data_IF_071190558223
#
_entry.id   IF_071190558223
#
_cell.length_a   1.000
_cell.length_b   1.000
_cell.length_c   1.000
_cell.angle_alpha   90.00
_cell.angle_beta   90.00
_cell.angle_gamma   90.00
#
_symmetry.space_group_name_H-M   'P 1'
#
loop_
_entity.id
_entity.type
_entity.pdbx_description
1 polymer ?
#
# COMPACT_ATOMS: atom_id res chain seq x y z
N UNK A 1 42.79 -28.30 -42.25
CA UNK A 1 42.31 -26.94 -41.05
C UNK A 1 40.80 -27.00 -40.90
N UNK A 2 40.62 -28.53 -39.62
CA UNK A 2 39.88 -28.41 -39.14
C UNK A 2 39.35 -27.39 -38.26
N UNK A 3 37.83 -26.24 -38.00
CA UNK A 3 37.35 -25.73 -37.22
C UNK A 3 36.35 -26.40 -36.12
N UNK A 4 36.57 -26.83 -35.18
CA UNK A 4 35.54 -27.50 -34.50
C UNK A 4 35.17 -26.38 -33.89
N UNK A 5 34.21 -25.82 -33.67
CA UNK A 5 33.14 -25.10 -33.00
C UNK A 5 32.11 -26.19 -32.42
N UNK A 6 33.23 -25.74 -30.85
CA UNK A 6 32.47 -26.60 -29.77
C UNK A 6 31.03 -25.18 -29.58
N UNK A 7 30.34 -26.33 -29.42
CA UNK A 7 29.21 -26.06 -28.59
C UNK A 7 28.40 -26.32 -27.15
N UNK A 8 28.73 -25.68 -26.16
CA UNK A 8 28.62 -25.98 -25.28
C UNK A 8 27.45 -25.30 -24.49
N UNK A 9 25.81 -26.57 -25.14
CA UNK A 9 25.18 -26.59 -24.44
C UNK A 9 24.88 -27.16 -23.21
N UNK A 10 24.60 -25.80 -22.66
CA UNK A 10 24.26 -26.38 -21.14
C UNK A 10 23.08 -26.61 -20.91
N UNK A 11 22.94 -28.13 -20.44
CA UNK A 11 21.99 -29.15 -20.35
C UNK A 11 21.06 -28.51 -19.52
N UNK A 12 20.14 -28.08 -19.77
CA UNK A 12 18.98 -27.55 -18.15
C UNK A 12 18.38 -28.90 -18.12
N UNK A 13 18.83 -29.69 -16.99
CA UNK A 13 17.92 -30.73 -16.15
C UNK A 13 16.16 -30.50 -15.67
N UNK A 14 15.39 -31.63 -15.52
CA UNK A 14 14.37 -31.54 -14.67
C UNK A 14 14.67 -30.74 -13.60
N UNK A 15 15.49 -31.59 -12.84
CA UNK A 15 16.27 -31.57 -12.00
C UNK A 15 16.47 -30.18 -11.17
N UNK A 16 17.42 -29.48 -12.67
CA UNK A 16 17.51 -27.68 -11.92
C UNK A 16 16.45 -26.87 -12.10
N UNK A 17 15.64 -27.01 -12.60
CA UNK A 17 13.91 -26.39 -12.73
C UNK A 17 13.27 -26.61 -11.22
N UNK A 18 13.23 -27.78 -10.93
CA UNK A 18 12.71 -27.80 -9.87
C UNK A 18 13.22 -27.24 -8.47
N UNK A 19 14.82 -27.21 -8.20
CA UNK A 19 15.30 -26.33 -7.27
C UNK A 19 14.59 -24.54 -7.58
N UNK A 20 15.00 -24.64 -8.65
CA UNK A 20 14.72 -22.83 -9.05
C UNK A 20 13.00 -22.45 -8.37
N UNK A 21 11.94 -23.47 -8.66
CA UNK A 21 11.04 -23.27 -8.03
C UNK A 21 10.44 -23.62 -6.76
N UNK A 22 11.60 -24.79 -5.98
CA UNK A 22 11.27 -24.69 -4.68
C UNK A 22 11.64 -23.40 -3.82
N UNK A 23 13.28 -22.77 -4.40
CA UNK A 23 13.78 -21.85 -4.23
C UNK A 23 13.46 -20.21 -4.36
N UNK A 24 12.31 -20.32 -5.26
CA UNK A 24 11.47 -19.08 -5.14
C UNK A 24 10.32 -19.76 -4.53
N UNK A 25 9.45 -20.56 -4.10
CA UNK A 25 8.35 -20.41 -3.33
C UNK A 25 8.72 -20.03 -1.69
N UNK A 26 10.22 -20.54 -1.27
CA UNK A 26 10.43 -20.37 -0.05
C UNK A 26 10.89 -19.21 0.07
N UNK A 27 11.42 -18.44 -0.81
CA UNK A 27 11.83 -16.97 -0.91
C UNK A 27 10.05 -16.04 -0.52
N UNK A 28 9.44 -16.66 -1.26
CA UNK A 28 8.07 -15.99 -1.21
C UNK A 28 7.45 -16.33 0.17
N UNK A 29 7.48 -17.14 0.74
CA UNK A 29 7.11 -17.51 2.29
C UNK A 29 7.62 -16.94 2.81
N UNK A 30 9.16 -16.59 2.79
CA UNK A 30 9.76 -15.99 3.75
C UNK A 30 10.15 -14.63 3.55
N UNK A 31 9.33 -14.14 2.53
CA UNK A 31 9.52 -12.46 1.92
C UNK A 31 8.27 -11.84 2.00
N UNK A 32 7.34 -12.48 1.42
CA UNK A 32 6.11 -11.63 1.04
C UNK A 32 4.84 -12.50 1.89
N UNK A 33 4.81 -13.41 2.30
CA UNK A 33 3.44 -14.18 3.07
C UNK A 33 3.66 -13.58 4.28
N UNK A 34 4.54 -13.21 5.33
CA UNK A 34 4.19 -12.20 6.17
C UNK A 34 3.51 -10.79 5.96
N UNK A 35 3.73 -10.69 4.77
CA UNK A 35 3.36 -8.87 4.24
C UNK A 35 2.28 -8.77 3.84
N UNK A 36 1.35 -9.94 3.40
CA UNK A 36 -0.11 -9.58 2.73
C UNK A 36 -1.07 -8.70 3.19
N UNK A 37 -1.28 -9.09 4.42
CA UNK A 37 -1.98 -8.06 5.35
C UNK A 37 -2.19 -6.61 5.19
N UNK A 38 -0.52 -6.46 5.32
CA UNK A 38 -0.11 -4.86 4.81
C UNK A 38 -0.31 -4.46 3.52
N UNK A 39 0.19 -5.35 2.82
CA UNK A 39 -0.22 -5.13 1.12
C UNK A 39 -1.69 -4.81 1.00
N UNK A 40 -2.51 -5.76 1.67
CA UNK A 40 -4.00 -5.64 1.37
C UNK A 40 -4.76 -4.14 2.37
N UNK A 41 -3.65 -3.35 3.49
CA UNK A 41 -4.53 -2.59 3.95
C UNK A 41 -3.98 -1.34 3.41
N UNK A 42 -2.87 -1.52 2.75
CA UNK A 42 -2.13 0.08 1.81
C UNK A 42 -3.57 -0.11 0.38
N UNK A 43 -3.58 -1.67 -0.05
CA UNK A 43 -4.38 -1.29 -1.32
C UNK A 43 -5.54 -0.79 -1.00
N UNK A 44 -6.35 -1.64 0.00
CA UNK A 44 -7.49 -0.26 0.36
C UNK A 44 -7.66 0.80 0.24
N UNK A 45 -6.64 2.00 1.11
CA UNK A 45 -5.93 3.15 1.24
C UNK A 45 -6.56 3.43 0.04
N UNK A 46 -5.81 2.77 -1.15
CA UNK A 46 -5.00 3.65 -2.32
C UNK A 46 -6.64 3.49 -3.05
N UNK A 47 -7.50 2.18 -3.20
CA UNK A 47 -8.82 1.94 -3.79
C UNK A 47 -9.81 2.92 -3.42
N UNK A 48 -9.82 2.70 -2.24
CA UNK A 48 -11.10 2.96 -1.00
C UNK A 48 -12.19 2.21 -1.46
N UNK A 49 -11.80 1.00 -2.02
CA UNK A 49 -13.08 0.27 -1.83
C UNK A 49 -12.41 -1.53 -1.87
N UNK A 50 -13.11 -2.16 -1.42
CA UNK A 50 -12.61 -3.72 -0.93
C UNK A 50 -12.77 -4.77 -2.02
N UNK A 51 -12.87 -4.69 -3.19
CA UNK A 51 -13.19 -5.53 -4.36
C UNK A 51 -11.51 -4.91 -5.47
N UNK A 52 -12.10 -4.02 -5.80
CA UNK A 52 -10.42 -3.24 -6.05
C UNK A 52 -9.27 -3.57 -5.15
N UNK A 53 -9.06 -3.39 -3.37
CA UNK A 53 -7.83 -3.56 -3.10
C UNK A 53 -7.28 -5.02 -3.33
N UNK A 54 -8.95 -6.29 -3.38
CA UNK A 54 -8.37 -7.73 -3.54
C UNK A 54 -7.51 -7.47 -4.51
N UNK A 55 -8.05 -7.01 -5.84
CA UNK A 55 -7.66 -7.10 -7.32
C UNK A 55 -6.36 -6.77 -7.12
N UNK A 56 -6.05 -5.59 -6.78
CA UNK A 56 -5.14 -4.62 -6.76
C UNK A 56 -3.69 -5.70 -5.98
N UNK A 57 -4.16 -6.04 -5.00
CA UNK A 57 -3.37 -7.25 -4.11
C UNK A 57 -3.08 -8.52 -4.66
N UNK A 58 -4.16 -9.23 -5.26
CA UNK A 58 -3.59 -10.27 -6.22
C UNK A 58 -3.15 -10.13 -7.16
N UNK A 59 -3.28 -9.18 -8.01
CA UNK A 59 -2.05 -9.02 -9.10
C UNK A 59 -0.19 -8.53 -8.64
N UNK A 60 -0.38 -7.68 -7.24
CA UNK A 60 0.82 -7.17 -6.95
C UNK A 60 1.42 -8.88 -6.64
N UNK A 61 0.64 -9.57 -5.58
CA UNK A 61 1.75 -10.81 -5.32
C UNK A 61 1.71 -11.51 -6.31
N UNK A 62 0.93 -11.92 -7.38
CA UNK A 62 1.58 -12.31 -8.96
C UNK A 62 3.16 -11.41 -9.66
N UNK A 63 3.39 -10.50 -9.79
CA UNK A 63 4.21 -9.36 -9.66
C UNK A 63 5.47 -9.64 -8.33
N UNK A 64 4.95 -10.12 -7.44
CA UNK A 64 5.91 -10.03 -6.03
C UNK A 64 6.14 -11.78 -6.55
N UNK A 65 5.61 -12.62 -6.26
CA UNK A 65 6.28 -14.13 -6.99
C UNK A 65 6.96 -14.17 -8.11
N UNK A 66 7.00 -13.48 -9.15
CA UNK A 66 8.21 -13.66 -10.29
C UNK A 66 9.25 -12.35 -10.34
N UNK A 67 9.12 -11.97 -8.99
CA UNK A 67 10.31 -10.88 -9.20
C UNK A 67 11.49 -11.38 -7.73
N UNK A 68 10.81 -12.06 -6.63
CA UNK A 68 11.14 -12.42 -5.51
C UNK A 68 12.24 -13.15 -5.86
N UNK A 69 12.56 -14.15 -6.72
CA UNK A 69 14.07 -14.52 -7.19
C UNK A 69 15.04 -13.83 -7.19
N UNK A 70 14.73 -12.48 -7.33
CA UNK A 70 15.98 -11.54 -7.82
C UNK A 70 16.34 -10.48 -6.95
N UNK A 71 14.97 -10.74 -5.22
CA UNK A 71 15.22 -9.69 -4.41
C UNK A 71 16.11 -9.98 -3.94
N UNK A 72 16.95 -9.42 -2.98
CA UNK A 72 17.86 -8.96 -2.39
C UNK A 72 17.86 -9.29 -0.83
N UNK A 73 16.72 -9.16 -0.40
CA UNK A 73 16.19 -9.97 1.18
C UNK A 73 16.10 -8.71 1.80
N UNK A 74 16.64 -7.28 1.25
CA UNK A 74 16.35 -6.22 2.04
C UNK A 74 15.28 -5.42 1.84
N UNK A 75 14.68 -5.26 3.83
CA UNK A 75 13.68 -4.21 3.62
C UNK A 75 12.47 -4.78 2.95
N UNK A 76 11.95 -6.51 2.83
CA UNK A 76 10.67 -6.63 2.07
C UNK A 76 9.61 -5.60 2.00
N UNK A 77 8.96 -5.54 2.78
CA UNK A 77 7.72 -4.59 3.03
C UNK A 77 8.22 -3.27 2.32
N UNK A 78 9.30 -2.72 2.07
CA UNK A 78 9.53 -1.10 1.05
C UNK A 78 9.41 -1.65 -0.23
N UNK A 79 9.51 -2.77 -0.16
CA UNK A 79 9.93 -3.76 -2.03
C UNK A 79 8.33 -3.77 -2.48
N UNK A 80 7.94 -4.51 -1.78
CA UNK A 80 6.19 -5.07 -1.62
C UNK A 80 5.04 -3.83 -1.96
N UNK A 81 5.68 -2.56 -1.36
CA UNK A 81 4.46 -1.54 -0.82
C UNK A 81 5.16 -0.53 -2.64
N UNK A 82 5.85 -1.22 -2.82
CA UNK A 82 6.27 -0.05 -4.11
C UNK A 82 5.71 -1.05 -5.40
N UNK A 83 5.58 -2.15 -5.51
CA UNK A 83 5.12 -3.35 -6.26
C UNK A 83 3.54 -3.05 -6.34
N UNK A 84 3.12 -2.80 -5.35
CA UNK A 84 1.43 -2.33 -4.87
C UNK A 84 1.21 -1.01 -5.59
N UNK A 85 2.23 0.01 -5.02
CA UNK A 85 2.04 1.14 -6.05
C UNK A 85 1.95 1.30 -7.71
N UNK A 86 2.72 0.77 -7.77
CA UNK A 86 3.37 0.51 -9.47
C UNK A 86 2.09 0.00 -9.78
N UNK A 87 1.31 -1.48 -9.71
CA UNK A 87 0.42 -2.28 -10.17
C UNK A 87 -0.77 -1.31 -9.90
N UNK A 88 -1.07 -0.33 -8.57
CA UNK A 88 -2.54 0.47 -8.80
C UNK A 88 -2.12 1.61 -9.52
N UNK A 89 -1.06 2.00 -9.99
CA UNK A 89 -0.84 3.23 -11.38
C UNK A 89 -1.20 2.54 -12.53
N UNK A 90 -1.03 1.17 -13.36
CA UNK A 90 -0.86 0.65 -13.99
C UNK A 90 -2.63 0.26 -14.14
N UNK A 91 -3.24 -0.08 -13.15
CA UNK A 91 -4.36 -0.62 -13.14
C UNK A 91 -5.47 0.75 -13.79
N UNK A 92 -5.14 2.16 -12.87
CA UNK A 92 -6.03 3.18 -13.17
C UNK A 92 -5.83 3.84 -14.80
N UNK A 93 -4.56 3.72 -14.81
CA UNK A 93 -4.26 3.75 -16.29
C UNK A 93 -4.84 2.66 -17.41
N UNK A 94 -5.37 1.63 -17.20
CA UNK A 94 -5.94 1.14 -18.47
C UNK A 94 -7.03 1.19 -18.39
N UNK A 95 -7.45 1.87 -17.20
CA UNK A 95 -9.46 1.92 -17.01
C UNK A 95 -9.71 3.93 -17.42
N UNK A 96 -8.46 4.85 -17.49
CA UNK A 96 -8.25 5.97 -18.06
C UNK A 96 -7.27 5.80 -19.43
N UNK A 97 -7.50 5.35 -20.34
CA UNK A 97 -6.41 6.03 -21.14
C UNK A 97 -6.18 7.60 -21.34
N UNK A 98 -4.84 8.21 -20.20
CA UNK A 98 -4.95 9.24 -19.89
C UNK A 98 -3.61 9.79 -20.97
N UNK A 99 -4.16 11.01 -21.41
CA UNK A 99 -3.13 11.58 -22.63
C UNK A 99 -1.73 12.08 -21.79
N UNK A 100 -0.31 12.29 -22.22
CA UNK A 100 0.48 12.77 -21.52
C UNK A 100 0.66 13.91 -21.33
N UNK A 101 0.71 14.30 -19.52
CA UNK A 101 0.18 15.48 -19.34
C UNK A 101 -0.91 15.98 -17.85
N UNK A 102 -1.18 14.48 -17.52
CA UNK A 102 -2.19 14.91 -16.58
C UNK A 102 -1.96 14.23 -15.21
N UNK A 103 -0.63 14.04 -14.59
CA UNK A 103 -0.04 13.33 -13.37
C UNK A 103 -0.74 13.81 -12.22
N UNK A 104 -1.24 15.03 -12.32
CA UNK A 104 -1.66 15.65 -10.68
C UNK A 104 -3.13 15.53 -11.04
N UNK A 105 -4.00 15.21 -12.32
CA UNK A 105 -5.63 14.91 -12.12
C UNK A 105 -5.74 13.11 -11.50
N UNK A 106 -4.96 12.61 -11.88
CA UNK A 106 -5.12 10.83 -11.03
C UNK A 106 -4.47 11.18 -9.64
N UNK A 107 -3.99 12.34 -9.20
CA UNK A 107 -3.60 12.31 -7.84
C UNK A 107 -5.08 12.94 -6.85
N UNK A 108 -6.32 13.15 -7.78
CA UNK A 108 -7.38 13.73 -7.42
C UNK A 108 -8.86 12.95 -7.73
N UNK A 109 -8.60 11.80 -8.05
CA UNK A 109 -9.52 10.54 -8.06
C UNK A 109 -9.72 10.05 -6.32
N UNK A 110 -10.89 10.65 -5.87
CA UNK A 110 -11.27 10.47 -4.81
C UNK A 110 -11.16 8.68 -4.35
N UNK A 111 -10.50 8.17 -3.63
CA UNK A 111 -10.78 6.87 -3.05
C UNK A 111 -12.76 7.54 -2.47
N UNK A 112 -12.93 6.67 -2.36
CA UNK A 112 -14.22 6.26 -1.51
C UNK A 112 -13.95 5.99 -0.21
N UNK A 113 -13.82 6.69 0.85
CA UNK A 113 -12.89 6.59 1.91
C UNK A 113 -14.70 6.14 3.17
N UNK A 114 -15.01 4.75 2.85
CA UNK A 114 -16.44 4.66 3.22
C UNK A 114 -16.88 3.20 3.37
N UNK A 115 -15.96 1.88 3.24
CA UNK A 115 -15.95 1.02 3.85
C UNK A 115 -15.50 0.72 5.28
N UNK A 116 -16.37 0.78 5.79
CA UNK A 116 -16.20 0.67 7.62
C UNK A 116 -15.37 -0.46 8.01
N UNK A 117 -14.53 -0.68 8.51
CA UNK A 117 -13.89 -1.26 9.38
C UNK A 117 -15.37 -1.91 10.27
N UNK A 118 -15.94 -3.18 10.26
CA UNK A 118 -17.34 -3.94 11.08
C UNK A 118 -16.61 -3.24 12.39
N UNK A 119 -17.54 -2.51 13.20
CA UNK A 119 -17.06 -2.77 14.66
C UNK A 119 -17.53 -3.74 15.37
N UNK A 120 -16.81 -4.64 16.43
CA UNK A 120 -17.45 -5.81 16.95
C UNK A 120 -18.22 -4.90 17.92
N UNK A 121 -19.37 -6.21 17.86
CA UNK A 121 -21.21 -5.44 18.12
C UNK A 121 -20.97 -5.01 19.60
N UNK A 122 -19.62 -4.54 20.28
CA UNK A 122 -19.83 -3.96 22.23
C UNK A 122 -19.15 -3.39 22.57
N UNK A 123 -18.76 -1.84 21.65
CA UNK A 123 -18.22 -1.14 22.05
C UNK A 123 -19.23 0.37 21.87
N UNK A 124 -19.48 1.07 22.83
CA UNK A 124 -20.22 1.68 23.68
C UNK A 124 -20.40 3.15 22.95
N UNK A 125 -21.20 3.84 23.34
CA UNK A 125 -21.68 4.65 22.66
C UNK A 125 -21.25 5.86 22.16
N UNK A 126 -20.33 6.74 23.03
CA UNK A 126 -19.51 7.14 23.44
C UNK A 126 -18.39 7.06 22.00
N UNK A 127 -17.60 6.03 22.24
CA UNK A 127 -16.83 5.47 20.80
C UNK A 127 -17.30 5.79 19.76
N UNK A 128 -18.45 5.35 19.53
CA UNK A 128 -18.97 5.62 18.24
C UNK A 128 -19.13 6.84 17.62
N UNK A 129 -19.40 7.97 18.82
CA UNK A 129 -19.51 9.30 18.09
C UNK A 129 -17.60 9.91 17.59
N UNK A 130 -17.26 9.45 18.78
CA UNK A 130 -15.79 9.88 18.94
C UNK A 130 -14.95 9.26 16.97
N UNK A 131 -15.51 8.10 17.13
CA UNK A 131 -14.91 7.24 15.40
C UNK A 131 -15.50 7.96 14.44
N UNK A 132 -16.94 8.35 14.02
CA UNK A 132 -17.48 8.88 13.07
C UNK A 132 -16.67 10.61 13.24
N UNK A 133 -16.51 11.26 14.50
CA UNK A 133 -16.07 12.44 14.11
C UNK A 133 -14.33 12.24 13.60
N UNK A 134 -14.04 11.01 13.82
CA UNK A 134 -12.25 11.28 13.41
C UNK A 134 -12.67 10.69 12.06
N UNK A 135 -13.40 9.98 11.21
CA UNK A 135 -14.04 8.97 9.70
C UNK A 135 -14.48 10.58 9.45
N UNK A 136 -15.15 11.68 9.94
CA UNK A 136 -15.63 12.49 8.92
C UNK A 136 -14.34 13.63 8.83
N UNK A 137 -13.67 13.62 9.74
CA UNK A 137 -12.00 14.77 9.91
C UNK A 137 -11.18 14.17 8.86
N UNK A 138 -11.32 12.85 8.58
CA UNK A 138 -10.27 12.26 7.43
C UNK A 138 -10.49 12.45 6.51
N UNK A 139 -11.99 12.20 6.13
CA UNK A 139 -12.51 12.54 5.17
C UNK A 139 -12.95 13.90 4.32
N UNK A 140 -12.62 15.36 5.20
CA UNK A 140 -12.51 16.41 4.77
C UNK A 140 -11.23 16.62 4.40
N UNK A 141 -10.42 15.68 4.46
CA UNK A 141 -8.56 16.07 4.69
C UNK A 141 -8.85 15.76 2.83
N UNK A 142 -7.68 16.61 2.21
CA UNK A 142 -7.19 16.37 0.90
C UNK A 142 -6.77 14.55 1.05
N UNK A 143 -6.72 14.26 -0.13
CA UNK A 143 -6.11 12.93 -0.21
C UNK A 143 -4.88 12.68 -0.10
N UNK A 144 -4.05 13.83 -0.42
CA UNK A 144 -2.31 13.78 -0.25
C UNK A 144 -1.79 13.70 1.28
N UNK A 145 -2.94 14.31 2.09
CA UNK A 145 -2.65 14.28 3.69
C UNK A 145 -3.65 13.06 4.15
N UNK A 146 -4.48 12.99 3.88
CA UNK A 146 -5.45 11.74 4.69
C UNK A 146 -4.69 10.32 4.36
N UNK A 147 -3.46 9.85 2.50
CA UNK A 147 -2.81 9.00 2.42
C UNK A 147 -1.94 8.63 3.81
N UNK A 148 -1.22 10.11 3.51
CA UNK A 148 0.14 9.85 4.96
C UNK A 148 -0.35 9.70 6.13
N UNK A 149 -1.41 9.84 7.05
CA UNK A 149 -1.58 9.86 8.04
C UNK A 149 -2.66 8.10 8.18
N UNK A 150 -3.23 8.06 6.98
CA UNK A 150 -3.65 6.74 6.74
C UNK A 150 -2.50 5.85 7.32
N UNK A 151 -1.81 5.68 6.19
CA UNK A 151 -0.23 4.78 6.13
C UNK A 151 0.54 4.92 7.35
N UNK A 152 0.31 5.59 7.87
CA UNK A 152 1.56 6.05 9.40
C UNK A 152 0.69 5.90 10.39
N UNK A 153 -0.17 6.45 10.95
CA UNK A 153 -1.06 6.54 12.19
C UNK A 153 -2.16 5.26 12.07
N UNK A 154 -2.52 5.20 11.11
CA UNK A 154 -3.77 3.86 11.09
C UNK A 154 -2.75 2.73 11.11
N UNK A 155 -2.08 2.39 9.61
CA UNK A 155 -1.90 0.83 9.56
C UNK A 155 0.18 1.01 9.80
N UNK A 156 0.15 2.16 10.92
CA UNK A 156 1.38 2.14 11.35
C UNK A 156 3.02 1.72 10.45
N UNK A 157 2.71 2.25 9.50
CA UNK A 157 4.01 2.34 8.64
C UNK A 157 4.90 3.09 8.91
N UNK A 158 6.11 2.93 8.66
CA UNK A 158 7.72 3.93 8.82
C UNK A 158 7.42 5.07 8.15
N UNK A 159 8.09 5.74 8.07
CA UNK A 159 7.92 7.09 7.15
C UNK A 159 8.58 6.78 5.67
N UNK A 160 9.77 5.88 6.08
CA UNK A 160 9.97 5.61 4.74
C UNK A 160 9.22 4.66 3.90
N UNK A 161 8.66 3.75 4.65
CA UNK A 161 7.63 2.50 3.84
C UNK A 161 6.36 3.63 3.32
N UNK A 162 6.00 4.46 3.93
CA UNK A 162 5.01 5.47 3.68
C UNK A 162 5.18 5.80 2.37
N UNK A 163 6.26 6.35 2.47
CA UNK A 163 7.35 6.86 1.36
C UNK A 163 7.20 6.44 0.18
N UNK A 164 7.75 4.96 0.21
CA UNK A 164 7.34 3.86 -0.88
C UNK A 164 6.45 3.72 -1.39
N UNK A 165 5.14 3.79 -0.65
CA UNK A 165 3.84 3.04 -0.73
C UNK A 165 3.43 4.51 -1.57
N UNK A 166 3.51 5.88 -1.32
CA UNK A 166 3.20 7.14 -1.80
C UNK A 166 4.15 7.66 -3.23
N UNK A 167 5.00 6.66 -3.36
CA UNK A 167 5.85 7.13 -4.40
C UNK A 167 6.97 9.06 -4.21
N UNK A 168 7.14 9.37 -2.64
CA UNK A 168 7.43 10.81 -2.43
C UNK A 168 8.25 10.77 -1.66
N UNK A 169 9.47 11.53 -2.06
CA UNK A 169 10.55 11.57 -1.03
C UNK A 169 9.99 11.65 0.71
N UNK A 170 10.69 11.31 1.78
CA UNK A 170 10.36 10.58 2.96
C UNK A 170 9.98 12.28 3.59
N UNK A 171 10.74 13.18 2.74
CA UNK A 171 10.80 14.83 4.04
C UNK A 171 9.33 15.33 3.73
N UNK A 172 8.47 15.28 2.42
CA UNK A 172 7.01 14.99 1.89
C UNK A 172 6.14 14.16 2.55
N UNK A 173 6.78 13.07 3.21
CA UNK A 173 5.78 12.22 4.06
C UNK A 173 5.74 12.94 4.86
N UNK A 174 6.61 13.15 5.63
CA UNK A 174 6.67 14.11 7.06
C UNK A 174 5.85 15.53 7.34
N UNK A 175 6.24 15.86 6.08
CA UNK A 175 5.32 17.25 6.09
C UNK A 175 3.87 17.09 5.59
N UNK A 176 3.66 16.35 5.12
CA UNK A 176 2.04 16.01 4.83
C UNK A 176 1.26 15.50 5.94
N UNK A 177 1.86 14.67 7.23
CA UNK A 177 1.75 14.28 7.97
C UNK A 177 1.42 15.14 8.88
N UNK A 178 2.40 15.94 9.15
CA UNK A 178 2.40 17.26 10.11
C UNK A 178 1.33 18.07 9.98
N UNK A 179 0.88 18.70 8.76
CA UNK A 179 -0.36 19.11 8.12
C UNK A 179 -1.45 18.37 8.37
N UNK A 180 -1.67 17.00 7.94
CA UNK A 180 -2.71 16.22 8.53
C UNK A 180 -3.14 16.22 10.06
N UNK A 181 -2.50 16.11 11.06
CA UNK A 181 -2.42 16.02 12.05
C UNK A 181 -3.15 17.43 12.30
N UNK A 182 -2.28 18.32 12.14
CA UNK A 182 -2.99 19.58 12.46
C UNK A 182 -4.35 19.87 11.97
N UNK A 183 -5.07 19.52 10.75
CA UNK A 183 -6.17 19.73 10.17
C UNK A 183 -7.59 18.96 11.24
N UNK A 184 -6.60 17.55 11.24
CA UNK A 184 -7.94 16.90 12.02
C UNK A 184 -7.93 17.18 13.49
N UNK A 185 -6.63 17.75 14.34
CA UNK A 185 -6.55 18.28 15.35
C UNK A 185 -7.96 19.77 15.09
N UNK A 186 -7.81 20.63 14.46
CA UNK A 186 -8.75 21.94 14.13
C UNK A 186 -10.07 21.11 13.88
N UNK A 187 -10.18 20.36 13.12
CA UNK A 187 -11.46 19.46 13.14
C UNK A 187 -12.41 18.80 13.83
N UNK A 188 -11.37 18.37 14.96
CA UNK A 188 -12.25 17.26 16.44
C UNK A 188 -12.19 18.66 17.57
N UNK A 189 -11.49 19.85 16.87
CA UNK A 189 -11.91 21.01 18.06
C UNK A 189 -11.00 20.37 19.66
N UNK A 190 -10.98 21.56 20.49
CA UNK A 190 -10.05 21.38 21.87
C UNK A 190 -11.00 20.40 22.79
N UNK A 191 -11.93 19.86 22.92
CA UNK A 191 -13.11 19.53 23.70
C UNK A 191 -12.95 18.09 23.63
N UNK A 192 -13.11 17.38 22.38
CA UNK A 192 -12.89 16.05 21.86
C UNK A 192 -11.01 15.43 22.41
N UNK A 193 -10.28 16.56 22.14
CA UNK A 193 -9.05 16.07 22.55
C UNK A 193 -8.27 16.30 24.52
N UNK A 194 -9.60 17.17 25.01
CA UNK A 194 -9.05 17.05 26.53
C UNK A 194 -10.13 16.07 26.96
N UNK A 195 -11.10 14.89 26.26
CA UNK A 195 -11.38 14.07 26.91
C UNK A 195 -12.80 14.65 28.03
N UNK A 196 -13.11 15.73 27.43
CA UNK A 196 -14.10 16.62 28.51
C UNK A 196 -15.71 16.19 27.85
N UNK A 197 -16.02 15.71 28.35
CA UNK A 197 -17.70 14.41 28.09
C UNK A 197 -18.62 16.22 27.51
N UNK A 198 -19.08 16.08 26.54
CA UNK A 198 -20.05 16.40 26.09
C UNK A 198 -21.14 16.43 26.83
N UNK A 199 -21.66 17.11 27.33
CA UNK A 199 -22.85 17.28 28.46
C UNK A 199 -24.17 17.16 27.62
#
# INVERSE_FOLDING_TARGET
>A
MGNTVSASEGSFTVADFSQDVDAQAKAFRGYVQPEIEVMLRVAQSLTGNTADAEDLTQESLIRAYRAVARFDGRHPRAWLLTIVRHTHLNMIRRQRPVTVGDWDAVRGSRPAFGAALQPSAEDDVLDTTLHHQLETALAALDPRFRDAIVLVDVHGLSYAEAAAALGVPVGTVMSRLSRARNRVRTHLGPDVLSGRRLS
#
